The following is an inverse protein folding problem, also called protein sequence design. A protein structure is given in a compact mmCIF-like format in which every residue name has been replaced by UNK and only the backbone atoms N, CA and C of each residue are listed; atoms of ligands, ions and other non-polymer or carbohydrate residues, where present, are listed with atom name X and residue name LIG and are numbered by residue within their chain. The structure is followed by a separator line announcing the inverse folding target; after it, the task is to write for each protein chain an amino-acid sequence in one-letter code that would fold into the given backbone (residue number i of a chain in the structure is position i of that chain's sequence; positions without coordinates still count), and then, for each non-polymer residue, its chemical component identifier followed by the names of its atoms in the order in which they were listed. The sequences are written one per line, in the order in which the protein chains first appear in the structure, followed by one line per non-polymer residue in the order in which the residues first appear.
data_IF_395223642461
#
_entry.id   IF_395223642461
#
_cell.length_a   1.000
_cell.length_b   1.000
_cell.length_c   1.000
_cell.angle_alpha   90.00
_cell.angle_beta   90.00
_cell.angle_gamma   90.00
#
_symmetry.space_group_name_H-M   'P 1'
#
loop_
_entity.id
_entity.type
_entity.pdbx_description
1 polymer ?
#
# COMPACT_ATOMS: atom_id res chain seq x y z
N UNK A 1 2.82 -9.85 14.75
CA UNK A 1 3.32 -9.07 13.83
C UNK A 1 3.51 -7.95 13.92
N UNK A 2 5.48 -8.05 13.53
CA UNK A 2 6.39 -6.64 14.04
C UNK A 2 6.13 -5.26 12.55
N UNK A 3 5.79 -4.32 12.82
CA UNK A 3 6.00 -3.53 12.14
C UNK A 3 7.68 -2.86 12.20
N UNK A 4 8.60 -2.77 10.82
CA UNK A 4 9.60 -2.77 10.90
C UNK A 4 10.29 -1.34 10.51
N UNK A 5 9.51 -0.75 9.78
CA UNK A 5 9.55 0.54 9.65
C UNK A 5 8.91 1.88 9.07
N UNK A 6 7.84 1.62 9.18
CA UNK A 6 6.27 1.87 9.23
C UNK A 6 5.49 2.04 10.61
N UNK A 7 4.36 2.77 10.81
CA UNK A 7 3.26 3.17 11.29
C UNK A 7 2.45 2.95 11.10
N UNK A 8 1.00 3.11 11.38
CA UNK A 8 -0.60 3.08 11.27
C UNK A 8 -0.96 4.24 12.03
N UNK A 9 -1.77 4.89 12.25
CA UNK A 9 -1.57 6.39 12.83
C UNK A 9 -2.53 5.88 14.05
N UNK A 10 -4.34 5.18 13.03
CA UNK A 10 -4.81 4.85 14.16
C UNK A 10 -5.38 3.16 13.98
N UNK A 11 -5.86 2.66 14.72
CA UNK A 11 -6.15 0.66 14.87
C UNK A 11 -6.92 0.28 13.76
N UNK A 12 -8.11 1.01 13.26
CA UNK A 12 -9.22 0.77 12.71
C UNK A 12 -9.57 1.88 11.69
N UNK A 13 -9.52 1.21 10.09
CA UNK A 13 -9.85 2.52 9.24
C UNK A 13 -8.90 3.46 8.83
N UNK A 14 -7.47 3.17 8.97
CA UNK A 14 -6.33 3.82 8.39
C UNK A 14 -6.00 3.91 7.00
N UNK A 15 -5.91 4.99 6.50
CA UNK A 15 -5.95 5.43 4.76
C UNK A 15 -4.55 5.80 4.66
N UNK A 16 -3.69 6.06 5.59
CA UNK A 16 -2.50 6.00 5.48
C UNK A 16 -1.35 5.22 6.04
N UNK A 17 -0.04 5.14 5.75
CA UNK A 17 0.92 4.33 5.81
C UNK A 17 2.10 5.34 6.73
N UNK A 18 2.58 5.79 7.50
CA UNK A 18 4.06 6.49 8.07
C UNK A 18 5.11 5.74 7.70
N UNK A 19 5.63 6.44 7.37
CA UNK A 19 7.06 6.10 6.35
C UNK A 19 8.11 6.70 5.92
N UNK A 20 9.35 6.44 6.21
CA UNK A 20 10.77 7.62 6.01
C UNK A 20 10.31 9.11 6.24
N UNK A 21 9.45 9.20 7.00
CA UNK A 21 8.95 10.61 7.76
C UNK A 21 7.82 11.13 6.72
N UNK A 22 7.50 10.75 5.84
CA UNK A 22 6.12 10.76 5.06
C UNK A 22 4.85 10.23 5.23
N UNK A 23 3.85 10.89 5.07
CA UNK A 23 2.19 10.06 4.99
C UNK A 23 1.87 9.30 3.66
N UNK A 24 2.02 8.45 3.86
CA UNK A 24 1.31 7.68 2.33
C UNK A 24 0.23 7.30 2.41
N UNK A 25 -1.06 8.31 1.93
CA UNK A 25 -2.06 8.48 1.94
C UNK A 25 -2.32 7.32 0.54
N UNK A 26 -2.70 6.05 1.19
CA UNK A 26 -2.68 5.10 -0.20
C UNK A 26 -4.39 5.05 -0.25
N UNK A 27 -5.42 6.35 -0.17
CA UNK A 27 -6.72 6.29 -0.33
C UNK A 27 -6.63 7.27 -1.61
N UNK A 28 -6.41 8.70 -1.17
CA UNK A 28 -6.59 9.51 -2.47
C UNK A 28 -5.49 9.60 -3.20
N UNK A 29 -4.10 8.86 -2.85
CA UNK A 29 -2.88 9.15 -3.95
C UNK A 29 -2.57 8.02 -4.58
N UNK A 30 -3.22 6.86 -4.57
CA UNK A 30 -2.92 5.79 -4.54
C UNK A 30 -3.99 4.44 -5.44
N UNK A 31 -3.26 3.70 -6.21
CA UNK A 31 -4.38 3.08 -6.49
C UNK A 31 -3.73 1.31 -6.61
N UNK A 32 -4.06 0.59 -5.60
CA UNK A 32 -4.42 -1.08 -5.56
C UNK A 32 -3.58 -1.88 -6.78
N UNK A 33 -2.39 -2.23 -7.11
CA UNK A 33 -1.88 -2.33 -7.76
C UNK A 33 -1.81 -3.97 -7.64
N UNK A 34 -2.04 -4.57 -6.91
CA UNK A 34 -2.27 -6.06 -6.70
C UNK A 34 -1.71 -7.11 -5.65
N UNK A 35 -1.55 -8.06 -5.53
CA UNK A 35 -1.33 -8.80 -4.02
C UNK A 35 -0.34 -9.94 -4.84
N UNK A 36 0.70 -10.04 -4.22
CA UNK A 36 1.99 -11.56 -4.98
C UNK A 36 2.09 -12.07 -3.64
N UNK A 37 2.25 -13.53 -3.88
CA UNK A 37 2.53 -14.70 -2.94
C UNK A 37 3.53 -15.12 -3.03
N UNK A 38 4.21 -15.00 -2.41
CA UNK A 38 6.16 -16.09 -2.82
C UNK A 38 5.58 -17.72 -2.21
N UNK A 39 6.29 -18.21 -2.78
CA UNK A 39 6.45 -19.73 -2.23
C UNK A 39 7.44 -19.54 -0.96
N UNK A 40 8.00 -18.70 -0.56
CA UNK A 40 9.00 -18.96 0.18
C UNK A 40 8.54 -17.99 1.60
N UNK A 41 6.80 -18.13 1.78
CA UNK A 41 6.31 -17.25 2.98
C UNK A 41 6.00 -15.86 2.88
N UNK A 42 6.45 -15.33 1.90
CA UNK A 42 6.00 -13.85 1.53
C UNK A 42 4.63 -13.42 0.82
N UNK A 43 4.08 -12.18 1.16
CA UNK A 43 3.00 -11.51 0.41
C UNK A 43 3.73 -10.15 0.55
N UNK A 44 3.07 -10.12 -0.90
CA UNK A 44 3.31 -8.01 -1.23
C UNK A 44 2.25 -7.74 -1.51
N UNK A 45 1.65 -6.60 -0.95
CA UNK A 45 0.53 -5.73 -1.52
C UNK A 45 1.12 -4.28 -2.29
N UNK A 46 1.00 -4.20 -3.18
CA UNK A 46 1.47 -3.27 -3.93
C UNK A 46 0.54 -1.85 -4.15
N UNK A 47 1.01 -0.87 -4.62
CA UNK A 47 0.53 0.66 -4.89
C UNK A 47 1.17 1.44 -5.90
N UNK A 48 0.39 2.28 -6.95
CA UNK A 48 0.94 2.72 -7.48
C UNK A 48 0.36 4.20 -7.39
N UNK A 49 1.32 5.12 -6.73
CA UNK A 49 1.33 6.61 -6.76
C UNK A 49 1.09 7.23 -7.25
N UNK A 50 0.41 8.72 -7.19
CA UNK A 50 0.29 9.49 -7.80
C UNK A 50 0.92 10.50 -7.50
N UNK A 51 1.58 12.05 -8.49
CA UNK A 51 1.90 13.62 -7.90
C UNK A 51 0.88 13.65 -6.89
N UNK A 52 1.16 14.23 -5.23
CA UNK A 52 0.41 15.01 -4.86
C UNK A 52 1.14 16.41 -5.14
N UNK A 53 -0.22 17.21 -5.53
CA UNK A 53 0.30 18.61 -5.73
C UNK A 53 0.26 19.45 -4.75
N UNK A 54 -0.36 18.85 -3.69
CA UNK A 54 0.23 19.48 -2.41
C UNK A 54 1.51 19.63 -1.90
N UNK A 55 1.93 18.18 -2.12
CA UNK A 55 3.67 17.80 -1.38
C UNK A 55 4.43 17.16 -2.65
N UNK A 56 5.13 18.50 -3.02
CA UNK A 56 5.91 18.24 -4.26
C UNK A 56 7.09 17.12 -3.87
N UNK A 57 7.84 17.17 -2.55
CA UNK A 57 8.61 15.90 -2.40
C UNK A 57 8.13 14.58 -2.75
N UNK A 58 6.68 14.30 -2.43
CA UNK A 58 6.27 12.93 -3.26
C UNK A 58 6.36 12.43 -4.13
N UNK A 59 6.82 13.71 -5.51
CA UNK A 59 6.81 13.33 -7.03
C UNK A 59 8.00 12.40 -7.51
N UNK A 60 9.01 11.90 -6.41
CA UNK A 60 9.59 11.46 -6.54
C UNK A 60 9.46 9.85 -6.65
N UNK A 61 8.34 9.54 -6.07
CA UNK A 61 8.39 7.79 -5.81
C UNK A 61 7.59 7.42 -6.88
N UNK A 62 7.43 6.25 -7.79
CA UNK A 62 6.11 5.74 -8.53
C UNK A 62 5.28 4.66 -8.03
N UNK A 63 5.63 4.24 -6.80
CA UNK A 63 4.66 3.51 -5.83
C UNK A 63 5.11 3.34 -4.87
N UNK A 64 4.49 1.92 -4.23
CA UNK A 64 4.94 1.52 -2.70
C UNK A 64 4.86 0.01 -2.67
N UNK A 65 4.80 -0.56 -1.80
CA UNK A 65 4.76 -1.52 -1.17
C UNK A 65 4.65 -2.19 0.20
N UNK A 66 3.84 -3.24 0.96
CA UNK A 66 3.96 -3.41 2.09
C UNK A 66 4.24 -5.35 1.59
N UNK A 67 5.33 -5.57 2.38
CA UNK A 67 5.96 -6.90 2.26
C UNK A 67 5.84 -7.59 3.60
N UNK A 68 5.46 -8.68 3.61
CA UNK A 68 4.90 -9.71 4.83
C UNK A 68 5.43 -10.51 4.67
N UNK A 69 6.65 -10.97 5.52
CA UNK A 69 7.39 -12.09 5.97
C UNK A 69 7.00 -13.17 6.89
N UNK A 70 7.19 -14.45 6.58
CA UNK A 70 6.82 -15.45 7.59
C UNK A 70 5.00 -15.51 7.69
N UNK A 71 4.82 -15.53 6.17
CA UNK A 71 2.89 -15.58 6.33
C UNK A 71 2.07 -16.37 7.28
N UNK A 72 1.39 -16.72 7.87
CA UNK A 72 0.70 -17.37 8.86
C UNK A 72 -0.85 -17.21 8.44
N UNK A 73 -1.03 -16.74 7.72
CA UNK A 73 -2.13 -16.46 7.39
C UNK A 73 -2.91 -15.72 6.29
N UNK A 74 -3.82 -15.74 5.23
CA UNK A 74 -3.83 -15.16 3.90
C UNK A 74 -5.45 -15.34 3.72
N UNK A 75 -6.32 -14.61 3.79
CA UNK A 75 -7.37 -14.28 3.52
C UNK A 75 -8.05 -13.33 2.50
N UNK A 76 -8.36 -13.81 1.29
CA UNK A 76 -9.09 -12.33 0.32
C UNK A 76 -10.70 -12.82 0.51
N UNK A 77 -11.65 -11.97 0.73
CA UNK A 77 -13.06 -11.82 0.44
C UNK A 77 -12.84 -11.60 -1.18
N UNK A 78 -14.56 -11.59 -1.17
CA UNK A 78 -15.13 -11.57 -2.76
C UNK A 78 -15.54 -10.05 -2.77
N UNK A 79 -15.05 -9.35 -4.17
CA UNK A 79 -15.69 -8.16 -4.08
C UNK A 79 -17.15 -8.21 -4.44
N UNK A 80 -17.77 -7.42 -4.14
CA UNK A 80 -19.40 -6.66 -4.94
C UNK A 80 -19.21 -6.46 -6.09
N UNK A 81 -20.74 -7.50 -6.45
CA UNK A 81 -20.43 -7.81 -8.19
C UNK A 81 -21.20 -6.56 -8.90
N UNK A 82 -22.06 -5.99 -7.83
CA UNK A 82 -22.67 -4.52 -8.22
C UNK A 82 -21.81 -2.84 -8.04
N UNK A 83 -20.45 -3.38 -7.85
CA UNK A 83 -19.61 -2.28 -7.50
C UNK A 83 -18.82 -1.77 -8.91
N UNK A 84 -18.63 -0.50 -9.24
CA UNK A 84 -17.49 -0.56 -10.42
C UNK A 84 -16.14 -0.71 -10.42
N UNK A 85 -15.28 -1.69 -11.21
CA UNK A 85 -14.38 -2.72 -10.70
C UNK A 85 -13.15 -2.00 -10.69
N UNK A 86 -13.35 -0.42 -10.83
CA UNK A 86 -12.08 0.60 -10.30
C UNK A 86 -12.15 0.72 -9.34
N UNK A 87 -13.53 0.43 -8.59
CA UNK A 87 -13.54 0.91 -6.95
C UNK A 87 -12.44 -0.11 -6.13
N UNK A 88 -12.69 -1.26 -6.78
CA UNK A 88 -11.09 -2.64 -6.23
C UNK A 88 -9.91 -2.13 -5.95
N UNK A 89 -9.43 -0.91 -6.78
CA UNK A 89 -8.20 -0.35 -6.39
C UNK A 89 -8.13 0.44 -5.49
N UNK A 90 -9.69 1.41 -5.12
CA UNK A 90 -9.30 2.25 -3.95
C UNK A 90 -9.28 1.57 -2.46
N UNK A 91 -8.10 1.58 -1.81
CA UNK A 91 -8.14 1.56 -0.18
C UNK A 91 -9.22 2.13 0.01
N UNK A 92 -10.40 1.65 1.00
CA UNK A 92 -10.86 1.92 1.78
C UNK A 92 -10.76 2.37 3.18
N UNK A 93 -9.84 1.12 3.76
CA UNK A 93 -8.81 1.53 4.94
C UNK A 93 -8.14 -0.05 5.30
N UNK A 94 -7.03 0.50 6.06
CA UNK A 94 -6.52 -0.45 6.63
C UNK A 94 -7.29 -0.83 8.21
N UNK A 95 -7.17 -1.82 8.53
CA UNK A 95 -8.03 -2.22 10.52
C UNK A 95 -6.75 -3.24 10.96
N UNK A 96 -6.64 -3.22 12.25
CA UNK A 96 -6.14 -4.55 12.87
C UNK A 96 -7.20 -5.26 13.61
N UNK A 97 -7.40 -6.43 13.42
CA UNK A 97 -8.20 -7.35 13.60
C UNK A 97 -7.78 -8.94 14.40
N UNK A 98 -8.38 -9.16 15.42
CA UNK A 98 -8.48 -10.27 15.89
C UNK A 98 -9.10 -11.51 14.99
N UNK A 99 -7.88 -12.47 15.49
CA UNK A 99 -7.96 -13.88 14.74
C UNK A 99 -9.27 -14.81 14.95
N UNK A 100 -9.65 -14.36 16.19
CA UNK A 100 -10.77 -15.53 17.32
C UNK A 100 -12.08 -14.80 16.42
N UNK A 101 -12.50 -13.32 16.15
CA UNK A 101 -13.44 -12.74 15.99
C UNK A 101 -14.76 -13.30 15.35
N UNK A 102 -15.42 -14.11 15.15
CA UNK A 102 -16.84 -14.18 13.88
C UNK A 102 -17.58 -13.03 14.15
N UNK A 103 -17.67 -12.20 14.48
CA UNK A 103 -18.22 -10.74 14.48
C UNK A 103 -17.83 -9.81 13.76
N UNK A 104 -18.61 -8.35 13.58
CA UNK A 104 -17.94 -7.25 12.88
C UNK A 104 -17.27 -6.54 14.17
N UNK A 105 -17.46 -6.84 15.81
CA UNK A 105 -16.60 -6.19 16.52
C UNK A 105 -15.25 -7.29 16.37
N UNK A 106 -14.37 -7.87 15.25
CA UNK A 106 -13.23 -7.92 15.67
C UNK A 106 -12.04 -6.31 15.32
N UNK A 107 -12.84 -5.43 14.77
CA UNK A 107 -11.88 -4.18 14.82
C UNK A 107 -12.22 -3.56 16.17
N UNK A 108 -10.53 -3.45 16.97
CA UNK A 108 -10.32 -2.97 18.24
C UNK A 108 -10.24 -1.34 18.03
N UNK A 109 -11.17 -0.43 19.31
CA UNK A 109 -10.16 0.69 19.05
C UNK A 109 -8.95 1.33 19.60
N UNK A 110 -9.15 -0.08 20.91
CA UNK A 110 -7.82 -0.25 21.42
C UNK A 110 -6.76 -0.82 21.10
N UNK A 111 -5.50 -0.29 21.53
CA UNK A 111 -4.51 -1.15 21.02
C UNK A 111 -3.83 -1.79 22.21
N UNK A 112 -3.70 -3.28 22.76
CA UNK A 112 -2.58 -3.78 23.47
C UNK A 112 -1.88 -4.49 22.74
N UNK A 113 -0.78 -3.75 22.79
CA UNK A 113 1.00 -4.00 21.87
C UNK A 113 1.35 -5.86 21.94
N UNK A 114 0.62 -6.28 22.62
CA UNK A 114 1.03 -7.80 23.06
C UNK A 114 0.09 -8.71 22.18
N UNK A 115 -1.00 -8.25 21.70
CA UNK A 115 -2.20 -9.09 21.59
C UNK A 115 -1.93 -9.51 20.21
N UNK A 116 -1.63 -10.82 19.76
CA UNK A 116 -1.88 -11.13 17.63
C UNK A 116 -3.28 -10.26 17.31
N UNK A 117 -2.88 -10.08 16.27
CA UNK A 117 -3.32 -9.76 15.14
C UNK A 117 -2.95 -9.80 13.54
N UNK A 118 -4.35 -9.34 13.03
CA UNK A 118 -4.00 -9.56 11.44
C UNK A 118 -3.85 -8.36 11.03
N UNK A 119 -3.64 -8.11 10.28
CA UNK A 119 -4.44 -6.53 9.03
C UNK A 119 -5.35 -7.10 7.85
N UNK A 120 -6.42 -6.34 8.01
CA UNK A 120 -7.42 -6.18 7.36
C UNK A 120 -7.55 -4.96 6.59
N UNK A 121 -6.81 -5.23 4.89
CA UNK A 121 -7.30 -4.04 4.47
C UNK A 121 -8.58 -4.25 2.91
N UNK A 122 -9.61 -3.04 3.14
CA UNK A 122 -11.11 -3.09 2.91
C UNK A 122 -10.48 -1.91 1.49
N UNK A 123 -11.35 -2.59 0.34
CA UNK A 123 -11.46 -1.89 -0.61
C UNK A 123 -12.88 -1.27 -1.13
N UNK A 124 -13.06 -0.15 -1.55
CA UNK A 124 -14.05 0.50 -1.88
C UNK A 124 -15.31 -0.74 -2.75
N UNK A 125 -14.84 -1.29 -3.18
CA UNK A 125 -15.35 -1.99 -4.15
C UNK A 125 -15.79 -3.49 -3.68
N UNK A 126 -15.62 -3.71 -2.24
CA UNK A 126 -16.07 -4.93 -1.45
C UNK A 126 -14.41 -5.62 -1.15
N UNK A 127 -13.80 -5.60 -2.45
CA UNK A 127 -12.49 -6.72 -1.91
C UNK A 127 -12.34 -6.21 -0.60
N UNK A 128 -11.58 -7.38 -0.38
CA UNK A 128 -11.02 -7.14 1.03
C UNK A 128 -9.73 -8.77 1.09
N UNK A 129 -8.29 -7.67 1.72
CA UNK A 129 -7.32 -8.89 2.19
C UNK A 129 -7.11 -8.59 3.64
N UNK A 130 -7.17 -9.63 4.24
CA UNK A 130 -6.76 -10.09 5.74
C UNK A 130 -5.88 -10.88 5.74
N UNK A 131 -4.07 -10.35 6.32
CA UNK A 131 -2.66 -11.05 6.28
C UNK A 131 -2.21 -11.11 7.88
N UNK A 132 -2.06 -12.24 8.14
CA UNK A 132 -1.18 -12.36 9.03
C UNK A 132 0.14 -12.81 9.06
N UNK A 133 1.39 -11.99 9.59
CA UNK A 133 2.83 -12.66 9.42
C UNK A 133 3.55 -12.00 10.78
N UNK A 134 4.87 -13.12 10.49
CA UNK A 134 5.80 -12.61 11.54
C UNK A 134 6.11 -11.13 11.29
N UNK A 135 6.34 -10.54 9.96
CA UNK A 135 6.70 -9.30 10.01
C UNK A 135 5.97 -8.67 8.86
N UNK A 136 6.18 -7.05 8.71
CA UNK A 136 5.88 -6.25 8.03
C UNK A 136 6.21 -5.31 7.54
N UNK A 137 6.98 -5.16 6.31
CA UNK A 137 7.77 -3.70 5.74
C UNK A 137 7.25 -2.87 5.04
N UNK A 138 7.41 -1.91 5.05
CA UNK A 138 6.90 -0.63 3.89
C UNK A 138 8.47 -0.16 2.95
N UNK A 139 8.38 -0.31 1.89
CA UNK A 139 9.13 -0.14 0.84
C UNK A 139 8.58 0.52 -0.31
N UNK A 140 9.36 2.20 -0.13
CA UNK A 140 8.76 3.05 -1.35
C UNK A 140 9.87 3.01 -2.95
N UNK A 141 8.90 2.63 -3.89
CA UNK A 141 9.55 2.49 -5.05
C UNK A 141 9.70 4.19 -5.77
N UNK A 142 11.31 4.53 -5.85
CA UNK A 142 11.80 5.60 -6.80
C UNK A 142 10.80 5.59 -8.14
N UNK A 143 11.04 6.81 -9.03
CA UNK A 143 10.96 7.17 -9.91
C UNK A 143 11.99 6.56 -10.72
N UNK A 144 12.50 6.06 -12.03
CA UNK A 144 13.29 6.24 -12.68
C UNK A 144 13.52 7.20 -13.65
N UNK A 145 14.39 8.17 -13.38
CA UNK A 145 14.73 9.40 -13.93
C UNK A 145 15.36 8.98 -15.16
N UNK A 146 14.59 8.54 -16.54
CA UNK A 146 15.62 8.56 -17.92
C UNK A 146 15.90 9.39 -18.28
N UNK A 147 17.04 10.19 -17.71
CA UNK A 147 17.64 11.25 -18.54
C UNK A 147 17.77 10.99 -20.17
N UNK A 148 17.20 11.79 -20.80
CA UNK A 148 16.51 11.99 -22.65
C UNK A 148 18.08 12.56 -22.66
N UNK A 149 19.12 11.37 -23.36
CA UNK A 149 20.02 12.15 -24.08
C UNK A 149 19.89 13.66 -24.49
N UNK A 150 20.49 14.18 -23.89
CA UNK A 150 20.95 15.44 -24.23
C UNK A 150 20.87 15.92 -26.17
N UNK A 151 20.02 16.31 -26.76
CA UNK A 151 20.10 16.45 -28.22
C UNK A 151 21.07 17.22 -28.63
N UNK A 152 21.89 16.56 -29.25
CA UNK A 152 23.28 17.57 -30.11
C UNK A 152 22.29 18.49 -30.83
N UNK A 153 22.86 19.96 -30.41
CA UNK A 153 22.38 20.93 -31.01
C UNK A 153 23.40 20.89 -32.64
N UNK A 154 22.21 21.17 -33.81
CA UNK A 154 23.05 21.00 -34.85
C UNK A 154 23.62 22.49 -34.48
N UNK A 155 25.07 22.35 -35.11
CA UNK A 155 25.53 23.59 -35.50
C UNK A 155 24.51 24.28 -36.59
N UNK A 156 24.61 25.72 -36.94
CA UNK A 156 24.03 25.98 -38.02
C UNK A 156 25.15 26.01 -39.45
N UNK A 157 24.67 25.85 -39.98
CA UNK A 157 24.78 25.50 -41.48
C UNK A 157 25.44 27.09 -41.73
N UNK A 158 26.50 27.35 -42.01
CA UNK A 158 26.64 28.60 -42.41
C UNK A 158 26.18 28.72 -43.83
N UNK A 159 25.59 29.19 -44.82
CA UNK A 159 25.44 29.62 -46.14
C UNK A 159 26.71 30.79 -46.12
N UNK A 160 27.39 29.98 -47.86
CA UNK A 160 28.15 30.95 -48.54
C UNK A 160 27.32 31.94 -49.69
#
# INVERSE_FOLDING_TARGET
MRFLNFSLGIPTGEISVQADGLDWDLHNLADFSGLTVGTDGTATLEWRVYPNPYRPADHRFSGCALIFRGLTFLKIGGRDPEMPADEDLTLDGISRVTPDATTPERTRDEWAPETPFHLLFVFLGGLSIEIAADEAEFRARPKVVVEQPKGRRKKPVKSV
#
